data_IF_361543017237
#
_entry.id   IF_361543017237
#
_cell.length_a   1.000
_cell.length_b   1.000
_cell.length_c   1.000
_cell.angle_alpha   90.00
_cell.angle_beta   90.00
_cell.angle_gamma   90.00
#
_symmetry.space_group_name_H-M   'P 1'
#
loop_
_entity.id
_entity.type
_entity.pdbx_description
1 polymer ?
#
# COMPACT_ATOMS: atom_id res chain seq x y z
N UNK A 1 -27.04 22.25 -5.19
CA UNK A 1 -26.20 21.01 -5.22
C UNK A 1 -24.86 21.00 -4.73
N UNK A 2 -24.59 20.42 -3.96
CA UNK A 2 -22.90 20.27 -3.68
C UNK A 2 -21.65 20.07 -4.75
N UNK A 3 -21.06 20.40 -4.53
CA UNK A 3 -20.11 19.79 -5.65
C UNK A 3 -19.60 18.69 -5.19
N UNK A 4 -19.75 17.67 -6.20
CA UNK A 4 -19.08 16.76 -6.20
C UNK A 4 -17.71 16.34 -6.50
N UNK A 5 -17.07 17.85 -6.57
CA UNK A 5 -15.29 17.15 -6.86
C UNK A 5 -14.77 16.54 -5.98
N UNK A 6 -13.23 15.97 -6.29
CA UNK A 6 -12.58 15.60 -5.42
C UNK A 6 -11.38 15.69 -5.47
N UNK A 7 -10.12 15.96 -4.79
CA UNK A 7 -8.85 15.58 -5.43
C UNK A 7 -8.08 14.52 -5.29
N UNK A 8 -7.55 13.89 -6.40
CA UNK A 8 -6.63 12.85 -6.03
C UNK A 8 -5.22 13.19 -5.72
N UNK A 9 -5.24 12.07 -5.14
CA UNK A 9 -3.33 12.09 -4.39
C UNK A 9 -2.58 10.61 -5.11
N UNK A 10 -1.64 11.00 -5.59
CA UNK A 10 -0.48 9.64 -5.49
C UNK A 10 -0.01 9.45 -4.28
N UNK A 11 -0.55 7.75 -4.09
CA UNK A 11 -0.09 7.60 -2.39
C UNK A 11 1.06 6.75 -2.67
N UNK A 12 2.30 6.79 -1.93
CA UNK A 12 2.97 5.22 -1.50
C UNK A 12 2.56 4.45 0.06
N UNK A 13 2.13 3.58 0.11
CA UNK A 13 1.49 2.17 0.99
C UNK A 13 2.59 1.48 1.37
N UNK A 14 2.96 1.96 2.81
CA UNK A 14 4.51 1.15 3.47
C UNK A 14 3.71 -0.12 4.39
N UNK A 15 4.62 -1.44 4.17
CA UNK A 15 4.21 -2.06 5.37
C UNK A 15 5.22 -1.43 6.97
N UNK A 16 4.53 -1.42 7.57
CA UNK A 16 5.70 -0.75 8.83
C UNK A 16 5.24 -2.21 9.69
N UNK A 17 6.32 -2.55 10.34
CA UNK A 17 6.10 -3.81 11.24
C UNK A 17 6.55 -3.29 12.79
N UNK A 18 5.62 -3.32 13.94
CA UNK A 18 5.75 -3.36 15.25
C UNK A 18 6.73 -4.13 15.91
N UNK A 19 8.01 -3.86 16.44
CA UNK A 19 8.81 -4.86 17.25
C UNK A 19 7.95 -5.99 17.68
N UNK A 20 8.35 -7.33 17.72
CA UNK A 20 8.29 -8.44 18.88
C UNK A 20 6.84 -8.82 18.32
N UNK A 21 6.20 -8.31 17.20
CA UNK A 21 4.87 -8.45 16.51
C UNK A 21 4.50 -9.38 15.15
N UNK A 22 3.70 -10.46 15.40
CA UNK A 22 4.00 -11.78 14.15
C UNK A 22 3.51 -11.23 12.98
N UNK A 23 4.39 -11.09 11.75
CA UNK A 23 3.51 -10.43 10.43
C UNK A 23 3.18 -11.78 9.68
N UNK A 24 1.84 -11.34 9.06
CA UNK A 24 1.19 -12.69 8.08
C UNK A 24 1.40 -12.47 7.00
N UNK A 25 0.97 -13.24 6.19
CA UNK A 25 0.88 -12.62 4.37
C UNK A 25 2.15 -12.67 4.03
N UNK A 26 3.76 -12.62 4.91
CA UNK A 26 5.09 -12.30 3.85
C UNK A 26 5.57 -11.31 3.81
N UNK A 27 4.95 -10.29 4.63
CA UNK A 27 5.34 -8.69 4.26
C UNK A 27 6.39 -8.57 4.81
N UNK A 28 7.22 -7.65 4.46
CA UNK A 28 8.91 -7.51 5.32
C UNK A 28 8.99 -6.03 5.61
N UNK A 29 9.52 -5.30 6.30
CA UNK A 29 9.71 -4.03 6.78
C UNK A 29 10.06 -3.37 5.32
N UNK A 30 9.35 -2.41 4.96
CA UNK A 30 9.73 -1.24 4.13
C UNK A 30 8.89 -1.85 2.88
N UNK A 31 8.78 -2.94 2.59
CA UNK A 31 7.38 -3.15 1.69
C UNK A 31 6.58 -2.34 0.97
N UNK A 32 6.51 -1.75 -0.24
CA UNK A 32 6.05 -0.49 -0.88
C UNK A 32 5.24 -0.97 -1.48
N UNK A 33 3.90 -0.08 -1.83
CA UNK A 33 3.70 0.15 -3.92
C UNK A 33 3.15 1.72 -3.64
N UNK A 34 3.58 1.76 -4.99
CA UNK A 34 2.57 3.26 -5.16
C UNK A 34 1.79 2.83 -6.01
N UNK A 35 0.60 3.90 -5.73
CA UNK A 35 -0.62 4.14 -6.79
C UNK A 35 -0.61 5.56 -7.11
N UNK A 36 -1.13 5.51 -8.52
CA UNK A 36 -1.07 6.59 -9.49
C UNK A 36 -2.01 6.54 -10.08
N UNK A 37 -3.22 7.33 -9.64
CA UNK A 37 -4.57 6.95 -9.81
C UNK A 37 -4.96 5.56 -9.91
N UNK A 38 -5.05 4.72 -10.77
CA UNK A 38 -5.69 3.38 -10.75
C UNK A 38 -5.18 2.23 -10.98
N UNK A 39 -3.07 2.89 -11.05
CA UNK A 39 -2.06 2.24 -11.55
C UNK A 39 -1.24 1.48 -10.09
N UNK A 40 -1.40 0.30 -9.50
CA UNK A 40 -0.40 -0.19 -8.88
C UNK A 40 0.76 -0.31 -9.07
N UNK A 41 2.08 0.03 -8.74
CA UNK A 41 3.13 -0.61 -9.09
C UNK A 41 4.01 -1.17 -7.86
N UNK A 42 4.89 -1.83 -8.11
CA UNK A 42 5.95 -2.37 -6.75
C UNK A 42 7.29 -2.34 -7.48
N UNK A 43 8.62 -2.21 -6.37
CA UNK A 43 9.63 -2.82 -6.63
C UNK A 43 9.58 -3.88 -7.76
N UNK A 44 10.78 -4.56 -8.47
CA UNK A 44 10.84 -5.27 -9.15
C UNK A 44 11.24 -6.44 -8.18
N UNK A 45 10.62 -8.09 -8.21
CA UNK A 45 10.90 -8.88 -7.20
C UNK A 45 10.45 -8.77 -5.89
N UNK A 46 9.45 -7.80 -5.64
CA UNK A 46 8.93 -7.21 -4.31
C UNK A 46 7.25 -8.15 -4.37
N UNK A 47 6.70 -8.58 -3.05
CA UNK A 47 5.25 -8.81 -3.30
C UNK A 47 4.70 -7.70 -2.42
N UNK A 48 3.45 -7.72 -2.60
CA UNK A 48 2.83 -7.08 -1.04
C UNK A 48 1.41 -7.87 -1.40
N UNK A 49 0.77 -8.04 0.05
CA UNK A 49 -0.06 -9.24 0.00
C UNK A 49 -1.75 -8.27 0.37
N UNK A 50 -2.25 -8.59 -0.96
CA UNK A 50 -3.44 -7.44 -0.97
C UNK A 50 -4.84 -7.89 -0.01
N UNK A 51 -4.32 -9.03 0.88
CA UNK A 51 -5.40 -9.05 1.77
C UNK A 51 -4.80 -8.13 3.31
N UNK A 52 -3.70 -7.72 3.02
CA UNK A 52 -3.38 -6.66 4.31
C UNK A 52 -4.17 -5.80 4.15
N UNK A 53 -4.89 -5.24 2.88
CA UNK A 53 -5.43 -3.81 2.38
C UNK A 53 -6.79 -4.07 2.92
N UNK A 54 -7.50 -4.85 3.18
CA UNK A 54 -9.04 -5.50 3.66
C UNK A 54 -9.35 -5.26 5.13
#
# INVERSE_FOLDING_TARGET
MADDSFELFDLRVEAVIPEGKPIYCGAKEGDYFELKGEMLSMPAGQGFSIYSLA
#
